data_IF_855512273421
#
_entry.id   IF_855512273421
#
_cell.length_a   1.000
_cell.length_b   1.000
_cell.length_c   1.000
_cell.angle_alpha   90.00
_cell.angle_beta   90.00
_cell.angle_gamma   90.00
#
_symmetry.space_group_name_H-M   'P 1'
#
loop_
_entity.id
_entity.type
_entity.pdbx_description
1 polymer ?
#
# COMPACT_ATOMS: atom_id res chain seq x y z
N UNK A 1 6.78 -5.12 0.12
CA UNK A 1 7.13 -4.95 -0.57
C UNK A 1 8.43 -4.82 -1.10
N UNK A 2 9.42 -5.49 -2.13
CA UNK A 2 10.78 -5.22 -2.58
C UNK A 2 10.78 -4.76 -4.20
N UNK A 3 11.56 -3.78 -4.68
CA UNK A 3 11.92 -3.53 -5.89
C UNK A 3 12.54 -4.81 -6.19
N UNK A 4 12.15 -5.14 -7.74
CA UNK A 4 13.35 -6.40 -8.24
C UNK A 4 14.40 -5.39 -8.74
N UNK A 5 14.94 -4.56 -9.21
CA UNK A 5 15.83 -4.15 -9.54
C UNK A 5 17.17 -4.03 -9.02
N UNK A 6 16.88 -3.23 -7.30
CA UNK A 6 17.91 -3.55 -6.15
C UNK A 6 17.85 -3.98 -5.02
N UNK A 7 16.71 -4.52 -4.81
CA UNK A 7 16.26 -5.20 -3.13
C UNK A 7 16.00 -4.10 -2.45
N UNK A 8 15.10 -2.99 -2.55
CA UNK A 8 15.14 -1.75 -1.38
C UNK A 8 13.65 -2.25 -1.22
N UNK A 9 13.60 -1.76 0.19
CA UNK A 9 12.07 -2.02 0.81
C UNK A 9 11.01 -0.93 0.01
N UNK A 10 10.47 -1.18 -0.79
CA UNK A 10 9.43 -0.40 -0.92
C UNK A 10 7.87 -0.13 -0.41
N UNK A 11 7.52 -1.46 0.78
CA UNK A 11 6.47 -1.27 1.55
C UNK A 11 6.15 -1.79 2.57
N UNK A 12 6.04 -1.54 3.71
CA UNK A 12 5.94 -2.44 4.91
C UNK A 12 4.69 -2.24 5.67
N UNK A 13 4.04 -3.44 6.55
CA UNK A 13 2.77 -3.76 6.95
C UNK A 13 3.00 -3.74 8.75
N UNK A 14 2.32 -3.05 9.13
CA UNK A 14 2.06 -3.05 11.08
C UNK A 14 0.96 -3.65 11.39
N UNK A 15 1.11 -5.29 11.96
CA UNK A 15 -0.61 -5.56 12.24
C UNK A 15 -0.89 -5.13 12.99
N UNK A 16 -0.24 -5.08 14.56
CA UNK A 16 -0.93 -4.40 15.50
C UNK A 16 -1.36 -2.98 15.23
N UNK A 17 -1.42 -2.42 14.62
CA UNK A 17 -1.46 -1.29 14.45
C UNK A 17 -2.51 -1.08 12.99
N UNK A 18 -2.96 -2.26 12.31
CA UNK A 18 -3.15 -2.13 11.10
C UNK A 18 -3.22 -1.05 10.20
N UNK A 19 -1.62 -1.20 9.91
CA UNK A 19 -1.28 0.19 9.50
C UNK A 19 -0.33 -0.51 8.40
N UNK A 20 -0.37 0.50 7.00
CA UNK A 20 0.75 0.00 5.80
C UNK A 20 1.26 1.28 5.47
N UNK A 21 2.31 1.02 5.06
CA UNK A 21 2.76 2.23 4.00
C UNK A 21 3.73 1.75 2.74
N UNK A 22 3.68 2.53 1.48
CA UNK A 22 4.30 2.12 0.32
C UNK A 22 5.03 3.09 -0.41
N UNK A 23 6.44 2.67 -1.07
CA UNK A 23 7.43 3.55 -1.38
C UNK A 23 6.83 4.29 -2.85
N UNK A 24 6.43 3.68 -3.40
CA UNK A 24 5.84 4.65 -4.15
C UNK A 24 4.80 5.14 -4.79
N UNK A 25 4.23 5.64 -5.63
CA UNK A 25 2.95 6.47 -6.03
C UNK A 25 1.64 5.26 -6.74
N UNK A 26 0.63 4.53 -5.51
CA UNK A 26 -0.43 3.97 -5.75
C UNK A 26 -1.25 4.64 -6.96
N UNK A 27 -1.75 6.20 -6.95
CA UNK A 27 -2.64 6.96 -7.32
C UNK A 27 -2.07 6.76 -8.98
N UNK A 28 -1.16 6.74 -9.85
CA UNK A 28 -0.41 6.77 -10.95
C UNK A 28 -0.54 8.05 -11.35
N UNK A 29 0.24 8.93 -12.22
CA UNK A 29 -0.37 10.07 -13.19
C UNK A 29 1.25 10.75 -13.07
N UNK A 30 2.30 10.32 -14.36
CA UNK A 30 1.78 9.26 -15.08
C UNK A 30 1.99 7.95 -14.57
N UNK A 31 1.77 6.83 -15.21
CA UNK A 31 2.49 5.31 -14.89
C UNK A 31 1.42 4.42 -14.71
N UNK A 32 1.55 3.15 -14.15
CA UNK A 32 0.78 1.88 -14.39
C UNK A 32 -0.17 2.05 -13.09
N UNK A 33 -1.95 1.41 -13.67
CA UNK A 33 -2.35 1.33 -12.69
C UNK A 33 -2.54 -0.23 -11.48
N UNK A 34 -1.47 -0.42 -11.66
CA UNK A 34 -0.86 -2.23 -10.96
C UNK A 34 -1.31 -2.05 -9.30
N UNK A 35 -1.27 -0.93 -9.06
CA UNK A 35 -1.08 -0.52 -7.28
C UNK A 35 -2.41 0.23 -6.37
N UNK A 36 -3.14 0.28 -7.52
CA UNK A 36 -4.55 1.25 -7.07
C UNK A 36 -5.53 0.52 -6.16
N UNK A 37 -5.28 -1.12 -5.97
CA UNK A 37 -5.95 -1.68 -4.97
C UNK A 37 -5.32 -1.56 -3.97
N UNK A 38 -4.38 -0.70 -3.03
CA UNK A 38 -3.84 -0.24 -2.05
C UNK A 38 -5.04 0.88 -1.64
N UNK A 39 -5.66 1.42 -2.49
CA UNK A 39 -7.11 2.48 -1.44
C UNK A 39 -7.78 1.62 -1.14
N UNK A 40 -8.56 0.51 -1.66
CA UNK A 40 -9.49 -0.63 -1.81
C UNK A 40 -9.27 -1.20 -0.19
N UNK A 41 -7.85 -1.23 0.42
CA UNK A 41 -7.28 -1.68 1.43
C UNK A 41 -7.11 -1.17 2.34
N UNK A 42 -6.72 0.50 1.99
CA UNK A 42 -6.85 1.68 2.64
C UNK A 42 -8.47 1.71 3.54
N UNK A 43 -9.32 1.65 2.55
CA UNK A 43 -10.65 1.98 2.79
C UNK A 43 -11.74 0.51 3.61
N UNK A 44 -10.91 -0.39 3.38
CA UNK A 44 -10.99 -1.99 3.96
C UNK A 44 -11.05 -2.05 5.86
N UNK A 45 -9.88 -1.05 5.88
CA UNK A 45 -9.00 -1.08 7.21
C UNK A 45 -10.13 0.23 7.99
N UNK A 46 -10.36 1.24 7.63
CA UNK A 46 -11.17 2.20 7.72
C UNK A 46 -12.45 1.69 8.32
N UNK A 47 -13.33 1.15 7.37
CA UNK A 47 -14.88 0.30 7.84
C UNK A 47 -14.69 -0.74 9.20
N UNK A 48 -13.35 -1.57 9.00
CA UNK A 48 -13.07 -2.52 10.16
C UNK A 48 -13.17 -1.46 11.98
N UNK A 49 -12.61 -0.29 11.78
CA UNK A 49 -12.20 0.40 12.72
C UNK A 49 -13.80 0.78 13.34
N UNK A 50 -14.64 1.11 12.52
CA UNK A 50 -15.93 1.59 12.54
C UNK A 50 -16.87 0.67 13.11
N UNK A 51 -16.62 -0.54 13.41
CA UNK A 51 -17.40 -1.65 13.90
C UNK A 51 -16.88 -1.83 15.40
#
# INVERSE_FOLDING_TARGET
HRNLNDNVIEGFRVPELDAFSVQYHPEAGPGPHDSRYLFSQFVDLMNMKAS
#
